data_IF_916938241523
#
_entry.id   IF_916938241523
#
_cell.length_a   1.000
_cell.length_b   1.000
_cell.length_c   1.000
_cell.angle_alpha   90.00
_cell.angle_beta   90.00
_cell.angle_gamma   90.00
#
_symmetry.space_group_name_H-M   'P 1'
#
loop_
_entity.id
_entity.type
_entity.pdbx_description
1 polymer ?
#
# COMPACT_ATOMS: atom_id res chain seq x y z
N UNK A 1 8.42 72.92 6.60
CA UNK A 1 9.14 71.69 5.77
C UNK A 1 7.91 70.38 5.71
N UNK A 2 7.79 70.33 4.45
CA UNK A 2 6.90 69.13 3.56
C UNK A 2 7.67 68.08 4.23
N UNK A 3 6.65 67.35 5.03
CA UNK A 3 7.32 65.68 5.00
C UNK A 3 6.99 64.96 3.72
N UNK A 4 7.91 64.21 2.70
CA UNK A 4 7.49 63.54 1.74
C UNK A 4 6.94 61.82 2.83
N UNK A 5 6.24 61.16 1.94
CA UNK A 5 5.60 60.10 2.85
C UNK A 5 5.82 59.16 1.14
N UNK A 6 6.93 58.30 1.25
CA UNK A 6 7.04 57.20 0.01
C UNK A 6 6.58 56.15 0.16
N UNK A 7 5.22 55.48 -0.30
CA UNK A 7 4.40 54.06 -0.20
C UNK A 7 5.28 53.47 -1.35
N UNK A 8 5.83 52.72 -0.71
CA UNK A 8 6.27 51.32 -1.40
C UNK A 8 5.10 50.20 -1.80
N UNK A 9 4.44 49.55 -2.89
CA UNK A 9 3.55 48.71 -2.82
C UNK A 9 3.90 47.98 -3.65
N UNK A 10 4.78 46.70 -3.04
CA UNK A 10 5.23 45.91 -3.24
C UNK A 10 3.75 44.82 -4.44
N UNK A 11 4.38 44.88 -5.72
CA UNK A 11 3.00 44.16 -6.51
C UNK A 11 3.71 42.45 -6.49
N UNK A 12 3.33 41.53 -5.74
CA UNK A 12 3.58 40.24 -6.06
C UNK A 12 3.11 40.04 -7.53
N UNK A 13 3.89 39.65 -8.38
CA UNK A 13 3.71 39.03 -9.70
C UNK A 13 3.24 37.42 -9.61
N UNK A 14 2.25 37.01 -9.22
CA UNK A 14 2.42 35.60 -9.20
C UNK A 14 3.10 34.98 -10.35
N UNK A 15 3.90 33.57 -10.16
CA UNK A 15 4.80 33.26 -11.71
C UNK A 15 3.88 32.79 -11.84
N UNK A 16 3.13 32.49 -13.19
CA UNK A 16 2.69 31.60 -14.21
C UNK A 16 2.18 30.16 -13.80
N UNK A 17 3.39 29.28 -13.32
CA UNK A 17 2.89 28.21 -12.92
C UNK A 17 1.76 28.04 -11.40
N UNK A 18 2.26 28.63 -10.97
CA UNK A 18 1.27 29.00 -9.17
C UNK A 18 0.33 29.12 -10.02
N UNK A 19 -0.45 29.71 -10.82
CA UNK A 19 -1.71 30.33 -11.46
C UNK A 19 -2.36 28.86 -12.26
N UNK A 20 -1.24 28.17 -12.88
CA UNK A 20 -1.87 26.86 -13.27
C UNK A 20 -2.01 26.08 -12.58
N UNK A 21 -1.37 26.03 -11.58
CA UNK A 21 -1.46 24.88 -10.82
C UNK A 21 -2.71 25.11 -9.79
N UNK A 22 -3.02 26.12 -9.25
CA UNK A 22 -4.03 26.77 -8.86
C UNK A 22 -5.70 26.44 -9.70
N UNK A 23 -5.29 27.22 -11.00
CA UNK A 23 -6.11 26.58 -12.02
C UNK A 23 -6.75 25.02 -11.77
N UNK A 24 -5.77 24.38 -11.90
CA UNK A 24 -5.71 22.74 -11.84
C UNK A 24 -6.71 21.68 -10.63
N UNK A 25 -5.94 22.55 -9.02
CA UNK A 25 -6.58 22.26 -7.78
C UNK A 25 -7.92 22.50 -8.04
N UNK A 26 -8.86 23.90 -8.35
CA UNK A 26 -9.59 24.21 -8.16
C UNK A 26 -10.89 23.90 -9.06
N UNK A 27 -10.42 22.86 -10.46
CA UNK A 27 -11.56 22.18 -11.43
C UNK A 27 -11.91 20.71 -10.65
N UNK A 28 -13.02 20.76 -10.54
CA UNK A 28 -13.93 19.51 -10.48
C UNK A 28 -12.94 17.90 -11.27
N UNK A 29 -13.17 17.08 -10.86
CA UNK A 29 -12.95 15.75 -11.38
C UNK A 29 -13.11 15.61 -12.73
N UNK A 30 -14.51 16.02 -13.18
CA UNK A 30 -15.45 15.89 -14.50
C UNK A 30 -14.77 16.89 -15.44
N UNK A 31 -14.33 18.52 -14.85
CA UNK A 31 -13.74 19.55 -15.41
C UNK A 31 -12.27 19.01 -16.14
N UNK A 32 -11.95 18.47 -14.89
CA UNK A 32 -10.28 17.94 -15.12
C UNK A 32 -10.06 17.17 -16.25
N UNK A 33 -11.08 15.92 -16.75
CA UNK A 33 -11.13 15.01 -17.71
C UNK A 33 -11.55 15.16 -18.78
N UNK A 34 -12.18 16.61 -18.88
CA UNK A 34 -13.20 17.51 -20.11
C UNK A 34 -11.88 17.94 -20.71
N UNK A 35 -10.77 18.98 -19.50
CA UNK A 35 -9.50 19.25 -19.60
C UNK A 35 -8.38 18.66 -20.82
N UNK A 36 -8.31 17.68 -19.91
CA UNK A 36 -7.91 16.64 -20.20
C UNK A 36 -7.56 16.25 -21.51
N UNK A 37 -9.16 15.55 -22.35
CA UNK A 37 -9.67 15.44 -23.77
C UNK A 37 -9.20 16.69 -24.68
N UNK A 38 -9.69 17.60 -24.05
CA UNK A 38 -9.58 18.28 -25.25
C UNK A 38 -8.12 19.31 -25.07
N UNK A 39 -7.03 18.56 -24.50
CA UNK A 39 -5.64 18.63 -24.37
C UNK A 39 -5.34 17.56 -25.42
N UNK A 40 -5.37 16.88 -25.14
CA UNK A 40 -5.17 15.18 -25.97
C UNK A 40 -5.80 15.31 -28.05
N UNK A 41 -6.82 16.50 -27.86
CA UNK A 41 -7.10 16.52 -28.98
C UNK A 41 -6.37 17.89 -29.66
N UNK A 42 -5.89 18.71 -28.87
CA UNK A 42 -5.36 20.06 -29.52
C UNK A 42 -3.96 19.98 -29.52
N UNK A 43 -3.09 18.89 -28.64
CA UNK A 43 -1.67 18.50 -28.75
C UNK A 43 -1.32 17.46 -29.47
N UNK A 44 -0.64 17.65 -31.03
CA UNK A 44 -0.80 16.45 -31.57
C UNK A 44 0.37 15.58 -31.26
N UNK A 45 0.85 15.70 -30.21
CA UNK A 45 2.24 15.22 -29.97
C UNK A 45 1.61 14.30 -28.20
N UNK A 46 0.58 14.39 -27.86
CA UNK A 46 -0.27 13.95 -26.55
C UNK A 46 -0.60 12.65 -27.38
N UNK A 47 0.26 10.80 -26.93
CA UNK A 47 -0.70 9.98 -27.06
C UNK A 47 -1.25 9.06 -26.03
N UNK A 48 -2.45 8.86 -26.21
CA UNK A 48 -3.39 7.71 -25.37
C UNK A 48 -2.51 6.41 -25.13
N UNK A 49 -1.65 6.24 -24.07
CA UNK A 49 -0.72 5.16 -23.42
C UNK A 49 -2.02 3.93 -23.49
N UNK A 50 -2.35 2.59 -24.41
CA UNK A 50 -3.06 1.86 -23.84
C UNK A 50 -2.26 1.00 -23.21
N UNK A 51 -3.26 0.79 -21.87
CA UNK A 51 -2.41 -0.69 -21.07
C UNK A 51 -2.99 -1.75 -21.27
N UNK A 52 -2.52 -2.47 -22.28
CA UNK A 52 -2.87 -4.46 -22.19
C UNK A 52 -1.42 -4.72 -21.11
N UNK A 53 -2.08 -5.13 -20.32
CA UNK A 53 -1.30 -6.32 -19.43
C UNK A 53 0.03 -5.72 -18.78
N UNK A 54 -0.27 -4.72 -17.72
CA UNK A 54 0.36 -4.76 -16.59
C UNK A 54 1.87 -3.63 -17.08
N UNK A 55 2.45 -3.91 -18.43
CA UNK A 55 3.69 -3.72 -18.97
C UNK A 55 3.37 -2.49 -19.64
N UNK A 56 4.40 -1.18 -19.47
CA UNK A 56 4.32 -0.51 -20.22
C UNK A 56 5.38 -0.53 -21.32
N UNK A 57 4.56 -0.27 -22.61
CA UNK A 57 5.02 -0.91 -23.69
C UNK A 57 5.78 0.83 -24.29
N UNK A 58 7.06 0.88 -24.40
CA UNK A 58 7.90 2.19 -24.48
C UNK A 58 7.50 1.56 -26.02
N UNK A 59 6.92 2.14 -27.20
CA UNK A 59 7.25 2.17 -28.70
C UNK A 59 8.63 2.83 -28.03
N UNK A 60 9.87 2.60 -27.77
CA UNK A 60 11.22 2.56 -28.53
C UNK A 60 11.22 3.46 -30.36
N UNK A 61 11.42 4.41 -30.21
CA UNK A 61 12.15 4.91 -31.04
C UNK A 61 12.57 6.85 -31.10
N UNK A 62 13.17 6.97 -30.03
CA UNK A 62 13.66 8.24 -30.36
C UNK A 62 15.27 8.38 -30.28
N UNK A 63 15.84 8.32 -31.63
CA UNK A 63 17.30 8.74 -31.52
C UNK A 63 17.79 9.35 -30.65
N UNK A 64 18.63 8.98 -29.87
CA UNK A 64 18.98 10.44 -28.90
C UNK A 64 20.46 10.79 -30.18
N UNK A 65 20.61 11.50 -30.55
CA UNK A 65 21.37 12.35 -31.16
C UNK A 65 21.77 13.57 -30.25
N UNK A 66 22.41 13.40 -30.00
CA UNK A 66 23.18 14.41 -28.66
C UNK A 66 24.08 15.42 -29.79
N UNK A 67 23.25 16.76 -30.44
CA UNK A 67 23.86 17.25 -30.69
C UNK A 67 24.89 17.77 -29.66
N UNK A 68 26.54 17.85 -29.56
CA UNK A 68 26.72 18.33 -28.86
C UNK A 68 26.98 20.07 -28.71
N UNK A 69 26.39 20.70 -28.24
CA UNK A 69 26.70 22.40 -28.47
C UNK A 69 26.95 22.97 -27.03
N UNK A 70 28.36 22.37 -27.08
CA UNK A 70 28.94 23.23 -25.66
C UNK A 70 28.80 24.85 -25.83
N UNK A 71 28.16 25.48 -25.01
CA UNK A 71 27.57 26.30 -24.53
C UNK A 71 27.98 26.53 -23.17
N UNK A 72 29.06 27.19 -22.90
CA UNK A 72 29.41 27.46 -21.21
C UNK A 72 28.58 28.67 -20.53
N UNK A 73 28.13 28.37 -19.89
CA UNK A 73 26.81 29.33 -19.56
C UNK A 73 26.66 28.76 -17.80
N UNK A 74 27.70 29.21 -16.79
CA UNK A 74 28.14 29.29 -15.28
C UNK A 74 26.32 29.54 -14.77
N UNK A 75 25.02 28.85 -15.22
CA UNK A 75 23.98 29.48 -14.57
C UNK A 75 23.07 27.69 -14.02
N UNK A 76 22.87 27.99 -13.13
CA UNK A 76 22.09 26.55 -12.76
C UNK A 76 21.19 26.31 -13.47
N UNK A 77 20.86 25.84 -14.20
CA UNK A 77 19.55 25.02 -14.85
C UNK A 77 18.52 24.54 -14.57
N UNK A 78 17.18 25.10 -13.98
CA UNK A 78 16.19 24.28 -13.01
C UNK A 78 16.10 22.83 -13.62
N UNK A 79 16.36 22.53 -13.45
CA UNK A 79 15.90 20.51 -13.26
C UNK A 79 14.51 20.76 -14.17
N UNK A 80 14.78 20.17 -15.19
CA UNK A 80 13.19 19.98 -15.88
C UNK A 80 12.33 19.37 -15.02
N UNK A 81 11.53 20.01 -14.59
CA UNK A 81 10.38 19.11 -14.11
C UNK A 81 9.82 17.83 -15.18
N UNK A 82 10.00 17.30 -15.82
CA UNK A 82 9.91 15.80 -17.03
C UNK A 82 10.74 15.39 -16.73
N UNK A 83 11.94 15.22 -16.34
CA UNK A 83 12.54 13.85 -15.95
C UNK A 83 11.63 12.87 -14.70
N UNK A 84 10.61 12.29 -15.36
CA UNK A 84 9.72 11.93 -15.04
C UNK A 84 10.11 10.17 -14.74
N UNK A 85 11.03 10.02 -14.29
CA UNK A 85 11.66 8.47 -13.66
C UNK A 85 10.11 7.49 -13.20
N UNK A 86 9.63 7.06 -13.71
CA UNK A 86 8.44 6.04 -13.13
C UNK A 86 8.60 5.92 -11.39
N UNK A 87 9.91 5.94 -11.27
CA UNK A 87 10.48 5.35 -9.76
C UNK A 87 9.87 6.55 -8.51
N UNK A 88 9.78 7.86 -9.14
CA UNK A 88 9.46 8.52 -8.11
C UNK A 88 7.91 9.74 -8.35
N UNK A 89 7.53 8.95 -8.51
CA UNK A 89 5.74 8.89 -8.21
C UNK A 89 5.33 8.67 -7.17
N UNK A 90 5.42 9.48 -5.94
CA UNK A 90 4.41 8.40 -4.69
C UNK A 90 2.86 8.34 -5.21
N UNK A 91 2.79 7.36 -5.88
CA UNK A 91 1.48 7.21 -6.21
C UNK A 91 1.28 6.04 -4.69
N UNK A 92 0.43 6.03 -3.90
CA UNK A 92 -0.04 5.24 -3.09
C UNK A 92 -0.40 3.71 -3.52
N UNK A 93 0.31 3.24 -4.32
CA UNK A 93 -0.31 2.01 -4.85
C UNK A 93 0.85 0.67 -4.47
N UNK A 94 1.61 1.01 -4.77
CA UNK A 94 3.18 -0.06 -4.05
C UNK A 94 3.30 -0.85 -3.35
N UNK A 95 2.93 -0.32 -1.49
CA UNK A 95 2.97 -1.22 -0.58
C UNK A 95 2.25 -2.30 -0.64
N UNK A 96 1.60 -2.50 -1.45
CA UNK A 96 0.84 -3.88 -1.12
C UNK A 96 0.95 -5.01 -1.82
N UNK A 97 1.87 -4.36 -2.97
CA UNK A 97 2.67 -6.24 -4.14
C UNK A 97 4.15 -6.42 -3.05
N UNK A 98 4.41 -5.32 -2.82
CA UNK A 98 5.68 -5.53 -1.89
C UNK A 98 5.63 -6.35 -0.65
N UNK A 99 4.16 -6.21 -0.12
CA UNK A 99 4.19 -7.15 1.11
C UNK A 99 4.13 -8.29 0.92
N UNK A 100 3.24 -9.01 0.28
CA UNK A 100 2.37 -10.36 -0.46
C UNK A 100 3.95 -10.67 -1.15
N UNK A 101 4.81 -10.72 -1.46
CA UNK A 101 5.83 -10.50 -2.46
C UNK A 101 6.81 -11.18 -1.20
N UNK A 102 6.93 -10.50 -0.59
CA UNK A 102 7.90 -10.64 0.62
C UNK A 102 7.74 -11.69 1.43
N UNK A 103 6.09 -11.92 1.52
CA UNK A 103 5.61 -13.00 2.21
C UNK A 103 5.88 -14.31 1.45
N UNK A 104 5.88 -14.38 -0.19
CA UNK A 104 5.66 -15.40 -0.74
C UNK A 104 7.61 -15.79 -0.67
N UNK A 105 8.05 -14.94 -1.01
CA UNK A 105 9.78 -15.16 -0.80
C UNK A 105 10.04 -15.76 0.64
N UNK A 106 9.37 -15.88 1.75
CA UNK A 106 9.30 -16.31 2.64
C UNK A 106 9.12 -18.19 2.78
N UNK A 107 7.60 -18.16 2.19
CA UNK A 107 7.25 -19.43 1.82
C UNK A 107 8.55 -20.41 1.44
N UNK A 108 8.99 -19.84 0.79
CA UNK A 108 10.45 -20.84 -0.39
C UNK A 108 11.46 -21.17 0.41
N UNK A 109 11.50 -20.55 2.17
CA UNK A 109 12.55 -20.76 2.87
C UNK A 109 11.67 -21.99 3.53
N UNK A 110 10.40 -22.41 3.89
CA UNK A 110 10.03 -23.19 4.57
C UNK A 110 10.04 -24.88 4.07
N UNK A 111 10.29 -24.82 2.89
CA UNK A 111 10.86 -26.06 2.31
C UNK A 111 9.45 -26.89 2.09
N UNK A 112 8.30 -25.92 1.30
CA UNK A 112 7.02 -26.80 1.09
C UNK A 112 7.47 -27.21 -0.01
N UNK A 113 6.48 -28.01 -0.44
CA UNK A 113 5.76 -28.70 -1.79
C UNK A 113 5.06 -28.35 -2.80
N UNK A 114 6.12 -28.30 -4.24
CA UNK A 114 4.77 -27.50 -5.10
C UNK A 114 3.58 -27.29 -5.09
N UNK A 115 2.69 -28.48 -4.70
CA UNK A 115 1.39 -28.65 -4.21
C UNK A 115 0.96 -26.92 -2.81
N UNK A 116 1.63 -27.03 -1.93
CA UNK A 116 1.93 -26.74 -0.86
C UNK A 116 1.64 -25.20 -0.89
N UNK A 117 2.88 -24.56 -1.78
CA UNK A 117 3.12 -23.68 -2.37
C UNK A 117 1.91 -23.05 -2.92
N UNK A 118 1.59 -23.66 -3.75
CA UNK A 118 0.18 -22.84 -4.96
C UNK A 118 -1.01 -22.79 -3.86
N UNK A 119 -1.38 -23.44 -2.81
CA UNK A 119 -1.68 -23.45 -1.86
C UNK A 119 -2.06 -22.26 -1.05
N UNK A 120 -0.36 -22.23 -0.36
CA UNK A 120 -0.48 -21.30 0.44
C UNK A 120 -0.04 -19.64 -0.60
N UNK A 121 0.40 -19.54 -1.58
CA UNK A 121 0.11 -18.66 -2.54
C UNK A 121 -1.22 -18.61 -2.54
N UNK A 122 -2.42 -19.23 -3.14
CA UNK A 122 -3.61 -18.64 -3.15
C UNK A 122 -4.34 -17.89 -1.65
N UNK A 123 -3.76 -18.50 -0.53
CA UNK A 123 -4.24 -17.77 0.68
C UNK A 123 -3.69 -16.42 0.75
N UNK A 124 -2.50 -16.48 0.20
CA UNK A 124 -2.12 -14.93 0.64
C UNK A 124 -2.74 -14.28 -0.57
N UNK A 125 -3.19 -14.18 -1.93
CA UNK A 125 -3.42 -13.18 -2.82
C UNK A 125 -5.06 -13.44 -2.33
N UNK A 126 -5.88 -14.06 -1.06
CA UNK A 126 -7.12 -13.62 -0.55
C UNK A 126 -6.99 -13.21 0.45
N UNK A 127 -5.99 -12.65 0.85
CA UNK A 127 -5.76 -11.37 2.24
C UNK A 127 -6.35 -9.82 2.05
N UNK A 128 -7.39 -9.61 2.79
CA UNK A 128 -7.49 -7.93 2.58
C UNK A 128 -6.47 -7.14 2.61
N UNK A 129 -6.40 -6.06 3.12
CA UNK A 129 -5.65 -4.61 3.47
C UNK A 129 -4.77 -5.37 4.86
N UNK A 130 -5.77 -5.63 5.17
CA UNK A 130 -4.99 -5.80 7.39
C UNK A 130 -4.78 -7.18 7.63
N UNK A 131 -4.58 -7.89 6.26
CA UNK A 131 -3.66 -9.31 6.53
C UNK A 131 -4.77 -10.33 6.98
N UNK A 132 -6.01 -10.21 6.74
CA UNK A 132 -7.29 -11.30 7.34
C UNK A 132 -7.30 -12.00 5.98
N UNK A 133 -7.84 -13.51 6.05
CA UNK A 133 -8.38 -13.94 5.23
C UNK A 133 -9.86 -13.29 5.03
N UNK A 134 -10.27 -13.58 4.04
CA UNK A 134 -11.61 -13.19 3.20
C UNK A 134 -12.95 -14.11 2.96
N UNK A 135 -11.60 -15.35 2.43
CA UNK A 135 -12.64 -16.04 1.73
C UNK A 135 -12.29 -17.83 2.74
N UNK A 136 -13.58 -18.53 2.76
CA UNK A 136 -14.00 -19.86 3.55
C UNK A 136 -12.22 -20.48 3.14
N UNK A 137 -11.82 -21.59 3.64
CA UNK A 137 -10.91 -22.49 3.23
C UNK A 137 -11.55 -23.83 2.13
N UNK A 138 -13.06 -24.07 2.37
CA UNK A 138 -13.68 -24.96 1.86
C UNK A 138 -13.56 -24.40 0.03
N UNK A 139 -14.04 -22.97 -0.04
CA UNK A 139 -13.57 -22.46 -1.21
C UNK A 139 -12.15 -22.61 -1.93
N UNK A 140 -11.28 -22.33 -0.99
CA UNK A 140 -9.74 -23.19 -1.39
C UNK A 140 -9.73 -24.36 -2.01
N UNK A 141 -10.05 -24.99 -1.37
CA UNK A 141 -10.32 -26.56 -1.28
C UNK A 141 -10.73 -26.97 -2.74
N UNK A 142 -11.96 -26.51 -2.77
CA UNK A 142 -13.08 -26.56 -4.18
C UNK A 142 -11.78 -26.01 -5.54
N UNK A 143 -11.86 -24.95 -5.07
CA UNK A 143 -10.74 -24.78 -6.54
C UNK A 143 -10.00 -24.93 -7.10
N UNK A 144 -8.66 -26.01 -5.87
CA UNK A 144 -7.33 -26.58 -5.92
C UNK A 144 -8.01 -27.80 -6.04
N UNK A 145 -9.01 -28.46 -5.92
CA UNK A 145 -9.89 -30.06 -5.80
C UNK A 145 -8.62 -30.83 -5.17
N UNK A 146 -8.29 -29.78 -3.57
CA UNK A 146 -7.61 -30.61 -2.71
C UNK A 146 -8.07 -30.68 -1.70
N UNK A 147 -7.90 -31.63 -0.25
CA UNK A 147 -8.53 -31.53 0.71
C UNK A 147 -8.59 -30.57 1.38
N UNK A 148 -9.46 -30.30 2.40
CA UNK A 148 -9.67 -29.46 3.68
C UNK A 148 -9.05 -29.70 4.34
N UNK A 149 -8.58 -30.81 4.75
CA UNK A 149 -7.52 -30.93 5.88
C UNK A 149 -6.21 -29.98 5.60
N UNK A 150 -5.76 -30.62 3.95
CA UNK A 150 -4.47 -30.10 3.73
C UNK A 150 -4.26 -28.53 3.75
N UNK A 151 -5.50 -27.81 3.75
CA UNK A 151 -5.90 -26.11 3.07
C UNK A 151 -5.75 -25.83 4.74
N UNK A 152 -5.99 -26.19 5.63
CA UNK A 152 -5.91 -26.01 7.21
C UNK A 152 -4.37 -26.52 7.69
N UNK A 153 -3.45 -27.31 7.12
CA UNK A 153 -2.48 -27.13 7.55
C UNK A 153 -1.74 -26.40 6.98
N UNK A 154 -1.81 -26.07 5.36
CA UNK A 154 -0.80 -25.12 4.98
C UNK A 154 -1.30 -23.56 5.79
N UNK A 155 -2.30 -23.35 5.72
CA UNK A 155 -2.93 -21.91 6.58
C UNK A 155 -2.38 -21.97 7.83
N UNK A 156 -2.17 -22.95 8.72
CA UNK A 156 -1.34 -22.96 9.95
C UNK A 156 0.33 -22.50 9.61
N UNK A 157 0.75 -22.71 8.83
CA UNK A 157 2.23 -22.67 8.32
C UNK A 157 2.16 -21.61 7.94
N UNK A 158 1.27 -20.67 7.02
CA UNK A 158 1.25 -19.62 6.26
C UNK A 158 1.25 -18.27 8.14
N UNK A 159 0.08 -19.14 8.81
CA UNK A 159 0.20 -18.31 9.68
C UNK A 159 1.09 -17.62 10.87
N UNK A 160 2.05 -18.60 11.33
CA UNK A 160 3.62 -18.47 11.73
C UNK A 160 4.90 -17.70 10.61
N UNK A 161 4.50 -17.47 9.47
CA UNK A 161 5.07 -16.87 8.86
C UNK A 161 5.65 -15.21 9.30
N UNK A 162 6.37 -14.69 9.38
CA UNK A 162 6.95 -13.28 9.35
C UNK A 162 6.16 -11.75 8.80
N UNK A 163 4.98 -11.14 9.22
CA UNK A 163 4.78 -11.32 11.03
C UNK A 163 3.85 -12.74 11.31
N UNK A 164 3.66 -12.77 12.38
CA UNK A 164 2.66 -13.73 13.00
C UNK A 164 1.55 -13.10 13.48
N UNK A 165 0.53 -14.56 13.25
CA UNK A 165 -0.46 -14.11 12.91
C UNK A 165 -1.45 -13.53 11.55
N UNK A 166 -0.32 -13.71 10.37
CA UNK A 166 -1.22 -12.98 9.07
C UNK A 166 -1.87 -14.26 8.65
N UNK A 167 -3.57 -13.97 7.76
CA UNK A 167 -4.00 -14.40 7.70
C UNK A 167 -4.76 -15.20 8.51
N UNK A 168 -5.07 -14.78 9.71
CA UNK A 168 -5.76 -15.19 10.44
C UNK A 168 -7.30 -14.45 10.15
N UNK A 169 -8.32 -15.30 10.89
CA UNK A 169 -10.13 -15.19 10.12
C UNK A 169 -10.71 -14.07 10.86
N UNK A 170 -10.26 -13.66 12.19
CA UNK A 170 -9.71 -12.68 13.41
C UNK A 170 -9.42 -12.42 14.15
N UNK A 171 -9.32 -10.95 14.98
CA UNK A 171 -8.36 -10.07 15.94
C UNK A 171 -7.89 -11.40 16.61
N UNK A 172 -8.72 -12.51 17.20
CA UNK A 172 -8.91 -13.25 18.40
C UNK A 172 -7.37 -14.16 17.91
N UNK A 173 -8.07 -15.02 17.11
CA UNK A 173 -6.67 -15.91 16.35
C UNK A 173 -5.77 -14.96 16.02
N UNK A 174 -5.72 -14.31 15.98
CA UNK A 174 -4.10 -13.03 14.93
C UNK A 174 -3.52 -13.56 16.33
N UNK A 175 -4.14 -12.62 17.29
CA UNK A 175 -3.42 -12.65 18.87
C UNK A 175 -3.07 -13.94 19.70
N UNK A 176 -4.42 -14.75 19.63
CA UNK A 176 -3.62 -16.16 20.09
C UNK A 176 -2.34 -16.78 19.36
N UNK A 177 -2.46 -16.52 18.13
CA UNK A 177 -1.06 -17.06 17.30
C UNK A 177 0.29 -16.74 18.12
N UNK A 178 -0.39 -15.22 18.19
CA UNK A 178 1.15 -13.63 18.67
C UNK A 178 1.27 -14.06 20.42
N UNK A 179 0.24 -15.02 20.84
CA UNK A 179 0.55 -15.08 22.45
C UNK A 179 1.12 -16.91 22.19
N UNK A 180 1.06 -17.72 21.54
CA UNK A 180 1.37 -19.12 21.24
C UNK A 180 2.28 -19.20 21.68
N UNK A 181 3.51 -18.57 22.35
CA UNK A 181 4.77 -18.37 22.83
C UNK A 181 4.35 -18.15 24.45
N UNK A 182 3.70 -17.58 24.87
CA UNK A 182 3.41 -16.89 26.25
C UNK A 182 2.05 -17.79 26.77
N UNK A 183 1.63 -18.77 26.47
CA UNK A 183 0.11 -19.55 27.16
C UNK A 183 -0.37 -19.25 28.32
N UNK A 184 1.12 -19.27 29.84
CA UNK A 184 0.69 -18.81 30.76
C UNK A 184 0.16 -18.01 31.23
N UNK A 185 0.33 -16.56 30.03
CA UNK A 185 0.40 -15.27 30.47
C UNK A 185 -1.32 -14.75 30.64
N UNK A 186 -1.52 -13.86 31.56
CA UNK A 186 -2.68 -13.45 31.63
C UNK A 186 -3.50 -12.97 30.14
N UNK A 187 -2.12 -12.45 29.28
CA UNK A 187 -2.88 -11.99 28.16
C UNK A 187 -3.75 -12.70 27.78
N UNK A 188 -3.44 -13.88 27.44
CA UNK A 188 -3.59 -15.70 26.77
C UNK A 188 -5.25 -15.59 27.29
N UNK A 189 -5.52 -15.67 28.64
CA UNK A 189 -6.61 -16.09 29.17
C UNK A 189 -7.96 -15.04 29.07
N UNK A 190 -7.11 -13.69 28.35
CA UNK A 190 -7.94 -12.48 28.86
C UNK A 190 -8.36 -12.61 27.16
N UNK A 191 -7.13 -12.80 26.09
CA UNK A 191 -8.39 -13.31 24.85
C UNK A 191 -8.70 -14.06 24.36
N UNK A 192 -8.81 -15.84 25.15
CA UNK A 192 -9.40 -16.88 25.10
C UNK A 192 -11.14 -16.16 25.08
N UNK A 193 -10.81 -15.94 26.34
CA UNK A 193 -12.10 -15.95 27.30
C UNK A 193 -12.94 -14.80 27.60
N UNK A 194 -11.75 -13.40 27.51
CA UNK A 194 -12.93 -12.43 27.69
C UNK A 194 -12.56 -11.07 26.66
N UNK A 195 -12.38 -11.49 25.67
CA UNK A 195 -12.06 -10.45 24.38
C UNK A 195 -13.22 -9.71 24.07
N UNK A 196 -14.32 -10.19 24.52
CA UNK A 196 -15.63 -9.51 24.19
C UNK A 196 -15.75 -8.84 25.20
N UNK A 197 -15.84 -8.90 26.17
CA UNK A 197 -15.83 -7.80 27.78
C UNK A 197 -14.85 -6.58 27.56
N UNK A 198 -13.20 -7.24 26.96
CA UNK A 198 -12.30 -5.97 26.97
C UNK A 198 -12.66 -5.33 25.90
N UNK A 199 -13.55 -5.40 24.66
CA UNK A 199 -13.70 -4.71 23.47
C UNK A 199 -14.81 -3.65 24.15
N UNK A 200 -15.61 -4.40 24.57
CA UNK A 200 -16.76 -3.65 25.15
C UNK A 200 -16.56 -2.44 26.42
N UNK A 201 -15.34 -2.25 26.70
CA UNK A 201 -14.92 -1.47 27.77
C UNK A 201 -15.19 -1.72 29.28
N UNK A 202 -15.80 -3.22 29.31
CA UNK A 202 -16.31 -3.66 30.70
C UNK A 202 -15.09 -4.26 31.42
N UNK A 203 -13.99 -3.71 32.20
CA UNK A 203 -13.01 -4.08 32.25
C UNK A 203 -12.88 -4.87 33.83
N UNK A 204 -14.35 -3.74 34.57
CA UNK A 204 -14.65 -4.59 35.85
C UNK A 204 -14.56 -5.76 35.78
N UNK A 205 -15.63 -6.45 34.68
CA UNK A 205 -15.77 -8.39 35.11
C UNK A 205 -14.86 -8.82 34.75
N UNK A 206 -13.77 -8.51 33.74
CA UNK A 206 -12.37 -8.79 33.23
C UNK A 206 -11.62 -8.96 34.85
N UNK A 207 -11.62 -8.03 35.31
CA UNK A 207 -10.74 -7.84 36.73
C UNK A 207 -11.20 -8.94 37.44
N UNK A 208 -12.70 -9.15 37.40
CA UNK A 208 -13.16 -9.68 39.07
C UNK A 208 -13.23 -11.22 38.69
N UNK A 209 -12.88 -11.39 37.43
CA UNK A 209 -13.11 -13.37 37.24
C UNK A 209 -11.69 -13.28 36.99
N UNK A 210 -10.83 -12.70 36.69
CA UNK A 210 -9.57 -13.37 36.45
C UNK A 210 -8.81 -13.05 37.82
N UNK A 211 -8.47 -13.97 38.49
CA UNK A 211 -7.46 -14.16 39.60
C UNK A 211 -6.32 -13.43 39.32
N UNK A 212 -6.13 -12.23 39.25
CA UNK A 212 -5.23 -11.48 39.03
C UNK A 212 -4.26 -11.40 40.26
N UNK A 213 -2.80 -12.05 40.55
CA UNK A 213 -2.20 -12.18 41.30
C UNK A 213 -1.25 -10.55 41.06
N UNK A 214 -2.11 -10.05 42.47
CA UNK A 214 -1.66 -8.56 42.61
C UNK A 214 -0.05 -8.22 41.95
N UNK A 215 0.36 -7.46 41.76
CA UNK A 215 1.63 -7.03 40.74
C UNK A 215 2.23 -6.56 42.61
N UNK A 216 3.54 -7.51 43.15
CA UNK A 216 3.89 -6.74 43.99
C UNK A 216 4.98 -5.38 43.43
#
# INVERSE_FOLDING_TARGET
>A
MQRLQQKLVQKQILAPRQILLAKLLQLNIVNLEQKILNELETNPVLEEIQREDGTLISTEDVENDTMDMSFEADAPEPKSLFQYSPDNLDIPQQYQLDFIEELVEQLDIYGLTEFEHIIAEEILWNLDNRGYITIELSLIADRLNTDEEKVVNILKLVQHLEPPGIASRDLRECLLIQLEDKKDSLAFRIVSDYLDDFSNKRYENCKQNLVVPKMS
#
